data_IF_328171745212
#
_entry.id   IF_328171745212
#
_cell.length_a   1.000
_cell.length_b   1.000
_cell.length_c   1.000
_cell.angle_alpha   90.00
_cell.angle_beta   90.00
_cell.angle_gamma   90.00
#
_symmetry.space_group_name_H-M   'P 1'
#
loop_
_entity.id
_entity.type
_entity.pdbx_description
1 polymer ?
#
# COMPACT_ATOMS: atom_id res chain seq x y z
N UNK A 1 -21.98 40.38 -29.87
CA UNK A 1 -21.55 39.38 -29.63
C UNK A 1 -22.86 38.13 -29.62
N UNK A 2 -24.28 38.34 -29.57
CA UNK A 2 -25.42 37.76 -28.91
C UNK A 2 -25.94 37.23 -29.89
N UNK A 3 -25.67 37.35 -31.16
CA UNK A 3 -26.73 36.69 -32.35
C UNK A 3 -26.44 35.30 -33.19
N UNK A 4 -24.86 35.07 -32.79
CA UNK A 4 -24.53 33.61 -33.17
C UNK A 4 -24.79 32.38 -32.34
N UNK A 5 -24.95 32.62 -31.23
CA UNK A 5 -25.23 31.43 -30.39
C UNK A 5 -26.97 31.36 -30.38
N UNK A 6 -27.60 32.12 -30.78
CA UNK A 6 -29.09 31.90 -30.84
C UNK A 6 -29.55 30.78 -32.33
N UNK A 7 -28.22 30.52 -33.53
CA UNK A 7 -28.67 29.75 -34.72
C UNK A 7 -27.94 28.52 -34.23
N UNK A 8 -27.09 28.12 -33.79
CA UNK A 8 -26.57 27.31 -33.55
C UNK A 8 -27.16 26.12 -32.65
N UNK A 9 -28.20 26.84 -31.75
CA UNK A 9 -28.99 25.46 -30.72
C UNK A 9 -30.26 25.56 -31.71
N UNK A 10 -30.83 26.28 -32.73
CA UNK A 10 -31.98 26.07 -33.67
C UNK A 10 -31.68 24.59 -34.88
N UNK A 11 -30.56 25.10 -35.26
CA UNK A 11 -29.87 23.89 -35.94
C UNK A 11 -29.36 22.84 -35.66
N UNK A 12 -29.08 22.52 -34.54
CA UNK A 12 -28.74 21.40 -33.55
C UNK A 12 -30.08 20.67 -33.36
N UNK A 13 -31.25 20.98 -33.05
CA UNK A 13 -32.37 20.75 -32.88
C UNK A 13 -33.40 20.25 -34.34
N UNK A 14 -32.57 20.65 -35.27
CA UNK A 14 -33.45 19.66 -36.72
C UNK A 14 -32.44 18.78 -37.09
N UNK A 15 -31.35 18.72 -36.60
CA UNK A 15 -30.65 17.32 -36.78
C UNK A 15 -31.35 16.40 -35.94
N UNK A 16 -32.25 15.23 -37.38
CA UNK A 16 -32.89 14.00 -36.60
C UNK A 16 -32.17 13.29 -37.20
N UNK A 17 -32.05 11.51 -36.48
CA UNK A 17 -31.43 10.56 -36.80
C UNK A 17 -32.70 10.10 -38.02
N UNK A 18 -32.16 9.42 -39.04
CA UNK A 18 -32.84 9.01 -40.16
C UNK A 18 -32.97 7.64 -39.35
N UNK A 19 -34.40 7.45 -40.43
CA UNK A 19 -35.48 5.90 -39.53
C UNK A 19 -34.26 5.02 -39.64
N UNK A 20 -33.27 4.60 -41.39
CA UNK A 20 -32.17 3.79 -41.05
C UNK A 20 -31.26 3.92 -39.98
N UNK A 21 -30.58 4.95 -39.45
CA UNK A 21 -29.71 5.61 -38.91
C UNK A 21 -30.22 5.14 -37.10
N UNK A 22 -31.30 5.15 -36.65
CA UNK A 22 -32.23 4.84 -35.88
C UNK A 22 -31.81 2.96 -36.04
N UNK A 23 -32.48 2.49 -36.93
CA UNK A 23 -32.44 0.81 -36.62
C UNK A 23 -31.56 0.46 -36.70
N UNK A 24 -30.54 1.00 -37.19
CA UNK A 24 -28.99 0.71 -37.36
C UNK A 24 -28.51 0.65 -35.63
N UNK A 25 -28.51 1.87 -35.15
CA UNK A 25 -28.48 1.95 -33.50
C UNK A 25 -29.06 0.85 -33.03
N UNK A 26 -30.41 0.28 -32.96
CA UNK A 26 -30.93 -0.35 -32.21
C UNK A 26 -30.55 -1.69 -32.59
N UNK A 27 -29.98 -2.39 -33.89
CA UNK A 27 -30.28 -3.37 -33.60
C UNK A 27 -28.38 -3.96 -33.20
N UNK A 28 -27.61 -2.45 -33.15
CA UNK A 28 -26.10 -2.90 -32.36
C UNK A 28 -26.15 -2.77 -31.30
N UNK A 29 -27.44 -2.13 -30.62
CA UNK A 29 -27.76 -1.90 -29.34
C UNK A 29 -28.38 -3.97 -28.67
N UNK A 30 -28.92 -4.28 -29.31
CA UNK A 30 -29.93 -5.16 -29.48
C UNK A 30 -28.48 -6.88 -29.23
N UNK A 31 -27.21 -6.11 -30.37
CA UNK A 31 -26.82 -7.26 -30.50
C UNK A 31 -25.56 -7.17 -29.09
N UNK A 32 -25.18 -5.71 -28.71
CA UNK A 32 -24.20 -5.77 -27.73
C UNK A 32 -25.55 -6.27 -26.60
N UNK A 33 -26.27 -6.33 -26.19
CA UNK A 33 -27.75 -6.76 -25.15
C UNK A 33 -27.00 -8.10 -25.09
N UNK A 34 -26.88 -8.80 -26.07
CA UNK A 34 -27.60 -10.27 -26.25
C UNK A 34 -25.83 -11.05 -26.24
N UNK A 35 -24.84 -10.44 -26.84
CA UNK A 35 -23.39 -10.78 -26.22
C UNK A 35 -22.61 -10.24 -25.12
N UNK A 36 -23.42 -9.41 -24.03
CA UNK A 36 -22.72 -9.27 -22.50
C UNK A 36 -23.69 -10.10 -22.20
N UNK A 37 -23.38 -10.75 -21.28
CA UNK A 37 -24.30 -11.52 -20.20
C UNK A 37 -24.60 -10.54 -19.54
N UNK A 38 -26.33 -10.79 -19.24
CA UNK A 38 -27.02 -10.17 -18.16
C UNK A 38 -26.02 -10.77 -17.04
N UNK A 39 -24.96 -9.55 -15.87
CA UNK A 39 -24.86 -8.95 -15.06
C UNK A 39 -26.51 -9.42 -14.34
N UNK A 40 -26.97 -10.23 -13.58
CA UNK A 40 -27.98 -10.39 -12.98
C UNK A 40 -27.41 -9.51 -11.91
N UNK A 41 -27.28 -8.21 -11.60
CA UNK A 41 -26.84 -7.85 -9.90
C UNK A 41 -28.41 -8.53 -9.12
N UNK A 42 -28.29 -9.58 -8.95
CA UNK A 42 -29.28 -9.99 -7.62
C UNK A 42 -29.11 -8.69 -6.93
N UNK A 43 -29.91 -8.00 -6.74
CA UNK A 43 -30.13 -7.34 -5.50
C UNK A 43 -30.01 -7.91 -4.16
N UNK A 44 -28.64 -8.21 -3.70
CA UNK A 44 -27.94 -8.32 -2.77
C UNK A 44 -29.02 -7.53 -2.05
N UNK A 45 -30.17 -7.75 -1.27
CA UNK A 45 -31.05 -7.03 -0.38
C UNK A 45 -30.53 -7.27 0.80
N UNK A 46 -29.41 -6.67 1.54
CA UNK A 46 -28.94 -6.44 2.55
C UNK A 46 -29.79 -6.21 3.47
N UNK A 47 -30.60 -7.49 4.10
CA UNK A 47 -31.47 -7.33 4.47
C UNK A 47 -30.77 -7.10 6.29
N UNK A 48 -29.62 -6.68 6.53
CA UNK A 48 -29.24 -5.55 7.72
C UNK A 48 -29.52 -4.40 8.00
N UNK A 49 -30.57 -3.69 6.98
CA UNK A 49 -31.25 -2.77 6.72
C UNK A 49 -32.44 -2.67 6.82
N UNK A 50 -33.23 -3.35 7.14
CA UNK A 50 -34.77 -3.97 7.95
C UNK A 50 -34.72 -4.28 9.06
N UNK A 51 -33.47 -3.76 9.98
CA UNK A 51 -33.37 -3.83 11.69
C UNK A 51 -33.89 -2.29 11.82
N UNK A 52 -34.84 -2.49 12.58
CA UNK A 52 -35.88 -1.09 13.16
C UNK A 52 -34.51 -0.01 13.68
N UNK A 53 -34.58 1.14 13.20
CA UNK A 53 -33.22 2.07 13.86
C UNK A 53 -33.12 1.74 15.22
N UNK A 54 -34.15 1.37 15.95
CA UNK A 54 -33.99 1.09 17.59
C UNK A 54 -33.09 -0.04 17.67
N UNK A 55 -33.16 -1.24 16.42
CA UNK A 55 -31.70 -2.14 17.03
C UNK A 55 -30.84 -1.92 16.86
N UNK A 56 -30.53 -1.00 15.61
CA UNK A 56 -29.02 -0.57 15.56
C UNK A 56 -28.55 0.31 16.18
N UNK A 57 -29.55 1.53 16.91
CA UNK A 57 -28.84 2.26 18.09
C UNK A 57 -28.84 0.86 19.54
N UNK A 58 -29.93 0.19 19.55
CA UNK A 58 -29.28 -1.00 20.63
C UNK A 58 -28.06 -1.87 20.72
N UNK A 59 -27.97 -2.06 19.67
CA UNK A 59 -26.78 -2.65 19.66
C UNK A 59 -25.03 -1.57 19.42
N UNK A 60 -25.57 -0.58 18.81
CA UNK A 60 -24.92 0.91 18.97
C UNK A 60 -23.94 0.74 20.52
N UNK A 61 -25.15 0.74 21.28
CA UNK A 61 -25.39 1.11 22.74
C UNK A 61 -24.98 0.24 23.72
N UNK A 62 -25.47 -1.11 23.00
CA UNK A 62 -24.34 -2.07 23.78
C UNK A 62 -23.16 -2.68 23.73
N UNK A 63 -22.74 -1.91 22.44
CA UNK A 63 -21.32 -1.73 21.60
C UNK A 63 -20.45 -0.92 22.49
N UNK A 64 -21.02 0.59 22.51
CA UNK A 64 -20.71 1.82 23.26
C UNK A 64 -20.78 1.58 25.06
N UNK A 65 -21.67 0.22 25.22
CA UNK A 65 -21.24 -0.58 27.27
C UNK A 65 -20.03 -1.17 27.51
N UNK A 66 -19.79 -1.26 26.11
CA UNK A 66 -18.13 -2.32 26.40
C UNK A 66 -17.02 -1.18 25.56
N UNK A 67 -17.12 0.05 25.61
CA UNK A 67 -17.02 0.77 24.70
C UNK A 67 -14.86 1.05 24.92
N UNK A 68 -14.57 0.60 25.56
CA UNK A 68 -13.03 0.27 25.15
C UNK A 68 -12.34 -0.82 23.96
N UNK A 69 -13.41 -2.33 24.46
CA UNK A 69 -12.91 -3.46 23.29
C UNK A 69 -13.30 -3.21 21.73
N UNK A 70 -14.36 -2.48 21.66
CA UNK A 70 -14.96 -2.57 19.94
C UNK A 70 -14.38 -0.96 19.20
N UNK A 71 -13.58 -0.28 19.99
CA UNK A 71 -12.91 0.87 19.68
C UNK A 71 -11.24 0.36 18.81
N UNK A 72 -10.57 -0.70 19.82
CA UNK A 72 -9.82 -1.39 19.92
C UNK A 72 -9.75 -2.32 18.55
N UNK A 73 -10.90 -3.19 18.64
CA UNK A 73 -10.91 -4.46 17.88
C UNK A 73 -11.43 -3.34 16.30
N UNK A 74 -12.14 -2.03 16.22
CA UNK A 74 -12.08 -1.52 14.48
C UNK A 74 -10.48 -0.68 14.37
N UNK A 75 -10.03 -0.47 15.49
CA UNK A 75 -8.46 -0.39 14.87
C UNK A 75 -7.92 -1.02 14.20
N UNK A 76 -7.96 -2.59 14.59
CA UNK A 76 -6.91 -3.38 13.92
C UNK A 76 -8.01 -3.97 12.34
N UNK A 77 -8.93 -2.97 12.47
CA UNK A 77 -9.79 -4.38 11.42
C UNK A 77 -9.22 -3.87 10.07
N UNK A 78 -9.07 -5.07 9.02
CA UNK A 78 -8.56 -5.00 7.72
C UNK A 78 -9.97 -4.46 6.71
N UNK A 79 -9.85 -4.26 5.24
CA UNK A 79 -10.85 -4.56 4.63
C UNK A 79 -11.59 -5.90 4.21
N UNK A 80 -12.36 -5.72 4.63
CA UNK A 80 -13.24 -7.25 4.70
C UNK A 80 -13.91 -8.00 6.13
N UNK A 81 -13.11 -7.30 6.65
CA UNK A 81 -13.67 -7.42 8.26
C UNK A 81 -15.34 -6.83 8.88
N UNK A 82 -15.10 -7.55 9.42
CA UNK A 82 -17.25 -7.01 10.15
C UNK A 82 -16.47 -5.29 10.97
N UNK A 83 -15.72 -5.31 11.51
CA UNK A 83 -15.89 -3.61 11.99
C UNK A 83 -14.93 -2.99 11.35
N UNK A 84 -14.48 -3.30 10.15
CA UNK A 84 -13.93 -2.42 8.62
C UNK A 84 -14.84 -0.95 9.07
N UNK A 85 -15.81 -0.98 8.75
CA UNK A 85 -17.01 0.17 8.79
C UNK A 85 -16.98 1.15 9.74
N UNK A 86 -16.97 0.58 11.07
CA UNK A 86 -16.77 1.24 12.06
C UNK A 86 -15.18 1.98 12.16
N UNK A 87 -13.89 1.33 11.53
CA UNK A 87 -12.82 1.79 11.60
C UNK A 87 -12.89 3.49 10.70
N UNK A 88 -13.51 3.09 9.77
CA UNK A 88 -13.36 4.14 8.25
C UNK A 88 -14.61 5.32 8.69
N UNK A 89 -15.86 5.08 9.38
CA UNK A 89 -16.91 5.85 9.50
C UNK A 89 -16.81 6.34 11.12
N UNK A 90 -16.46 5.89 12.01
CA UNK A 90 -16.43 6.40 13.15
C UNK A 90 -14.99 6.60 13.99
N UNK A 91 -14.20 5.70 13.86
CA UNK A 91 -12.61 5.90 14.62
C UNK A 91 -11.65 6.68 14.02
N UNK A 92 -11.82 7.06 12.82
CA UNK A 92 -11.02 7.67 12.02
C UNK A 92 -11.31 9.13 12.09
N UNK A 93 -12.73 9.59 11.59
CA UNK A 93 -13.53 10.48 12.15
C UNK A 93 -13.31 11.29 13.34
N UNK A 94 -13.45 10.50 14.55
CA UNK A 94 -13.29 10.83 15.64
C UNK A 94 -11.55 11.77 15.58
N UNK A 95 -11.16 11.24 15.24
CA UNK A 95 -9.03 11.62 15.76
C UNK A 95 -9.26 12.85 14.88
N UNK A 96 -9.88 12.99 13.70
CA UNK A 96 -10.05 14.16 12.90
C UNK A 96 -10.86 14.85 12.99
N UNK A 97 -11.47 15.28 14.63
CA UNK A 97 -11.56 16.29 14.97
C UNK A 97 -11.22 16.90 16.50
N UNK A 98 -9.79 15.85 16.54
CA UNK A 98 -8.52 15.80 17.29
C UNK A 98 -7.87 17.20 17.07
N UNK A 99 -7.30 17.49 15.43
CA UNK A 99 -6.75 18.29 14.67
C UNK A 99 -6.90 19.67 14.79
N UNK A 100 -6.36 20.19 15.31
CA UNK A 100 -6.94 21.76 16.09
C UNK A 100 -6.06 22.54 14.65
N UNK A 101 -5.05 22.32 13.73
CA UNK A 101 -4.90 23.60 12.76
C UNK A 101 -4.44 22.66 11.61
N UNK A 102 -4.16 23.01 10.56
CA UNK A 102 -4.04 22.75 9.02
C UNK A 102 -2.81 21.95 8.89
N UNK A 103 -1.74 22.21 9.47
CA UNK A 103 -0.19 21.07 9.87
C UNK A 103 -0.93 19.98 10.27
N UNK A 104 -1.89 19.47 11.65
CA UNK A 104 -2.16 18.96 11.63
C UNK A 104 -3.16 18.01 11.17
N UNK A 105 -3.85 18.65 10.34
CA UNK A 105 -5.08 18.32 9.33
C UNK A 105 -4.53 17.55 8.32
N UNK A 106 -3.22 18.45 7.87
CA UNK A 106 -2.05 17.86 6.56
C UNK A 106 -1.68 16.41 7.11
N UNK A 107 -1.19 16.17 8.26
CA UNK A 107 -0.28 14.98 8.80
C UNK A 107 -1.34 13.73 9.10
N UNK A 108 -2.84 14.01 9.46
CA UNK A 108 -3.92 13.45 9.56
C UNK A 108 -3.99 12.63 8.36
N UNK A 109 -4.40 13.71 7.22
CA UNK A 109 -4.39 13.26 6.02
C UNK A 109 -3.55 12.28 5.25
N UNK A 110 -2.41 12.16 5.67
CA UNK A 110 -0.81 11.30 4.78
C UNK A 110 -1.42 10.14 5.68
N UNK A 111 -1.71 9.98 7.05
CA UNK A 111 -1.40 8.87 7.96
C UNK A 111 -2.39 7.79 7.69
N UNK A 112 -3.70 8.40 7.05
CA UNK A 112 -4.82 7.83 6.85
C UNK A 112 -4.24 7.00 5.38
N UNK A 113 -3.41 7.61 4.80
CA UNK A 113 -2.87 7.29 3.30
C UNK A 113 -1.78 6.07 3.44
N UNK A 114 -1.06 6.15 4.90
CA UNK A 114 -0.10 4.99 5.14
C UNK A 114 -1.15 3.92 6.02
N UNK A 115 -1.87 4.23 6.75
CA UNK A 115 -2.82 2.96 6.84
C UNK A 115 -3.52 2.14 5.90
N UNK A 116 -4.06 2.87 4.60
CA UNK A 116 -4.56 2.37 3.61
C UNK A 116 -3.56 1.00 2.90
N UNK A 117 -2.51 1.64 2.96
CA UNK A 117 -1.05 0.92 2.36
C UNK A 117 -0.63 -0.19 3.08
N UNK A 118 -0.31 0.13 4.63
CA UNK A 118 -0.42 -1.03 5.78
C UNK A 118 -1.41 -2.33 5.43
N UNK A 119 -2.85 -1.49 5.02
CA UNK A 119 -4.03 -2.80 5.38
C UNK A 119 -3.64 -3.41 3.57
N UNK A 120 -3.07 -2.98 2.53
CA UNK A 120 -2.55 -3.88 1.57
C UNK A 120 -1.46 -4.53 1.81
N UNK A 121 -0.39 -4.04 2.57
CA UNK A 121 0.63 -4.90 2.87
C UNK A 121 -0.06 -6.21 3.87
N UNK A 122 -0.89 -5.81 4.51
CA UNK A 122 -1.25 -6.76 5.50
C UNK A 122 -2.06 -8.40 4.43
N UNK A 123 -3.14 -7.73 3.38
CA UNK A 123 -3.71 -8.41 3.14
C UNK A 123 -2.75 -9.49 2.00
N UNK A 124 -1.72 -8.64 1.65
CA UNK A 124 -1.39 -9.21 0.64
C UNK A 124 -0.12 -10.47 1.31
N UNK A 125 0.31 -10.16 2.58
CA UNK A 125 1.06 -10.85 2.89
C UNK A 125 0.10 -12.02 4.09
N UNK A 126 -1.20 -12.02 4.24
CA UNK A 126 -2.01 -12.52 4.65
C UNK A 126 -2.88 -13.32 3.30
N UNK A 127 -2.34 -13.52 2.51
CA UNK A 127 -2.71 -13.82 1.17
C UNK A 127 -4.42 -13.49 0.95
N UNK A 128 -4.82 -12.69 1.37
CA UNK A 128 -6.13 -12.03 1.54
C UNK A 128 -6.83 -10.92 0.61
N UNK A 129 -5.76 -10.45 -0.24
CA UNK A 129 -6.12 -9.53 -1.34
C UNK A 129 -6.90 -10.34 -2.68
N UNK A 130 -7.99 -10.12 -2.75
CA UNK A 130 -8.96 -10.46 -3.55
C UNK A 130 -9.58 -9.43 -4.11
N UNK A 131 -10.48 -9.85 -4.90
CA UNK A 131 -10.99 -8.81 -6.02
C UNK A 131 -12.02 -8.16 -5.46
N UNK A 132 -12.53 -8.56 -3.96
CA UNK A 132 -13.17 -7.88 -2.78
C UNK A 132 -12.65 -6.12 -2.40
N UNK A 133 -11.51 -7.78 -1.75
CA UNK A 133 -11.16 -6.73 -0.82
C UNK A 133 -10.23 -5.99 -1.38
N UNK A 134 -9.39 -5.81 -2.57
CA UNK A 134 -8.95 -5.04 -3.48
C UNK A 134 -9.74 -4.00 -3.87
N UNK A 135 -10.95 -4.07 -4.34
CA UNK A 135 -12.03 -2.70 -4.59
C UNK A 135 -12.20 -1.54 -3.30
N UNK A 136 -12.47 -2.79 -2.52
CA UNK A 136 -12.45 -1.59 -1.33
C UNK A 136 -11.40 -0.91 -0.84
N UNK A 137 -10.31 -1.54 -0.84
CA UNK A 137 -8.82 -0.89 -0.82
C UNK A 137 -8.68 0.07 -1.73
N UNK A 138 -8.73 -0.71 -2.85
CA UNK A 138 -9.03 1.31 -4.28
C UNK A 138 -9.59 2.57 -3.66
N UNK A 139 -10.65 2.30 -3.60
CA UNK A 139 -11.69 2.61 -3.21
C UNK A 139 -11.58 3.92 -1.80
N UNK A 140 -11.02 3.33 -1.16
CA UNK A 140 -10.86 3.42 0.43
C UNK A 140 -9.81 4.63 0.19
N UNK A 141 -8.62 4.15 -0.40
CA UNK A 141 -7.38 4.59 -1.00
C UNK A 141 -7.63 5.98 -1.87
N UNK A 142 -8.68 6.14 -3.04
CA UNK A 142 -9.03 7.25 -4.34
C UNK A 142 -9.01 8.08 -3.00
N UNK A 143 -10.24 7.43 -2.11
CA UNK A 143 -10.85 8.81 -1.16
C UNK A 143 -10.19 9.34 -0.44
N UNK A 144 -9.05 8.85 0.22
CA UNK A 144 -7.89 9.81 0.87
C UNK A 144 -6.73 10.50 0.11
N UNK A 145 -6.74 10.43 -1.14
CA UNK A 145 -5.74 11.02 -2.30
C UNK A 145 -6.24 12.38 -2.26
N UNK A 146 -7.87 11.82 -3.02
CA UNK A 146 -8.90 13.30 -3.46
C UNK A 146 -8.46 14.47 -1.47
N UNK A 147 -8.55 13.69 -0.57
CA UNK A 147 -8.38 14.52 0.37
C UNK A 147 -7.30 15.10 0.84
N UNK A 148 -5.97 14.72 0.45
CA UNK A 148 -4.77 15.36 0.53
C UNK A 148 -4.51 16.22 -0.66
N UNK A 149 -5.28 15.79 -1.73
CA UNK A 149 -5.06 17.10 -2.89
C UNK A 149 -6.12 18.21 -3.02
N UNK A 150 -7.14 18.31 -2.23
CA UNK A 150 -8.18 19.20 -1.44
C UNK A 150 -7.11 19.87 -0.11
N UNK A 151 -6.30 19.42 0.32
CA UNK A 151 -5.75 19.66 1.85
C UNK A 151 -4.93 20.75 0.91
N UNK A 152 -3.72 20.04 0.27
CA UNK A 152 -2.58 20.76 -0.32
C UNK A 152 -3.47 22.10 -1.17
N UNK A 153 -4.64 22.23 -1.95
CA UNK A 153 -5.15 22.96 -2.47
C UNK A 153 -5.90 24.05 -1.46
N UNK A 154 -6.04 23.81 -0.17
CA UNK A 154 -6.42 24.67 1.00
C UNK A 154 -5.54 25.27 0.87
N UNK A 155 -4.14 24.58 1.69
CA UNK A 155 -3.31 25.69 1.70
C UNK A 155 -2.29 26.27 0.80
N UNK A 156 -2.53 25.87 -0.36
CA UNK A 156 -1.82 27.19 -1.32
C UNK A 156 -2.89 28.43 -1.25
N UNK A 157 -4.48 28.03 -1.24
CA UNK A 157 -5.27 29.60 -1.21
C UNK A 157 -4.85 30.43 -0.12
N UNK A 158 -4.36 29.47 1.00
CA UNK A 158 -3.71 30.43 2.60
C UNK A 158 -2.29 30.57 1.63
N UNK A 159 -1.41 30.76 0.69
CA UNK A 159 -0.29 30.59 0.59
C UNK A 159 0.85 30.41 1.73
N UNK A 160 0.18 29.14 1.69
CA UNK A 160 0.87 28.20 3.23
C UNK A 160 2.14 27.21 2.22
N UNK A 161 2.53 27.78 1.18
CA UNK A 161 3.11 26.95 0.47
C UNK A 161 4.18 25.70 1.18
N UNK A 162 4.77 26.32 2.08
CA UNK A 162 5.80 25.14 2.81
C UNK A 162 5.16 24.24 3.72
N UNK A 163 3.76 24.52 4.45
CA UNK A 163 2.93 23.33 4.71
C UNK A 163 2.72 22.56 3.57
N UNK A 164 2.46 22.90 2.80
CA UNK A 164 1.98 22.21 1.47
C UNK A 164 3.21 21.45 0.36
N UNK A 165 4.25 22.27 0.64
CA UNK A 165 5.33 21.34 0.04
C UNK A 165 5.65 19.93 0.92
N UNK A 166 5.51 20.61 2.83
CA UNK A 166 5.90 19.40 3.06
C UNK A 166 5.08 18.10 3.30
N UNK A 167 4.12 18.51 3.47
CA UNK A 167 2.30 17.57 2.95
C UNK A 167 2.88 16.87 1.64
N UNK A 168 3.27 17.36 0.15
CA UNK A 168 2.97 16.44 -0.86
C UNK A 168 4.33 15.76 -0.59
N UNK A 169 5.76 16.28 0.43
CA UNK A 169 7.04 15.68 0.76
C UNK A 169 6.91 14.10 1.29
N UNK A 170 5.81 14.49 2.68
CA UNK A 170 5.13 13.03 3.77
C UNK A 170 4.46 12.30 2.48
N UNK A 171 3.71 12.58 1.88
CA UNK A 171 3.16 12.15 0.92
C UNK A 171 3.72 11.05 0.08
N UNK A 172 4.48 11.82 -0.66
CA UNK A 172 5.69 10.92 -1.31
C UNK A 172 6.68 9.51 -0.73
N UNK A 173 6.93 9.98 0.02
CA UNK A 173 7.67 9.48 1.57
C UNK A 173 6.74 7.96 1.46
N UNK A 174 5.30 8.34 1.68
CA UNK A 174 5.01 7.05 2.24
C UNK A 174 4.63 6.18 0.86
N UNK A 175 4.21 7.00 -0.30
CA UNK A 175 3.68 6.14 -1.14
C UNK A 175 5.57 5.21 -1.77
N UNK A 176 6.60 5.93 -1.78
CA UNK A 176 7.22 4.99 -2.15
C UNK A 176 7.72 3.92 -0.98
N UNK A 177 7.71 4.44 0.48
CA UNK A 177 8.11 3.11 1.21
C UNK A 177 7.57 1.95 1.07
N UNK A 178 5.99 2.32 1.23
CA UNK A 178 4.95 1.34 0.87
C UNK A 178 5.01 0.63 -0.37
N UNK A 179 5.26 0.85 -1.40
CA UNK A 179 5.48 0.68 -2.99
C UNK A 179 6.07 -0.74 -2.75
N UNK A 180 7.78 -0.14 -1.74
CA UNK A 180 8.99 -1.19 -1.59
C UNK A 180 8.44 -1.99 -1.07
N UNK A 181 7.53 -1.94 0.09
CA UNK A 181 7.82 -3.46 0.84
C UNK A 181 6.40 -4.53 -0.11
N UNK A 182 6.00 -3.65 -0.90
CA UNK A 182 4.34 -4.47 -1.48
C UNK A 182 4.86 -5.42 -2.84
N UNK A 183 6.29 -4.44 -3.60
CA UNK A 183 7.14 -4.84 -4.44
C UNK A 183 7.88 -6.26 -4.12
N UNK A 184 8.00 -6.30 -2.60
CA UNK A 184 9.10 -7.46 -1.97
C UNK A 184 7.52 -8.43 -1.54
N UNK A 185 7.09 -8.04 -0.81
CA UNK A 185 5.82 -9.03 -0.47
C UNK A 185 5.31 -10.03 -2.29
N UNK A 186 5.17 -9.34 -3.24
CA UNK A 186 4.65 -9.96 -4.33
C UNK A 186 5.95 -10.73 -4.56
N UNK A 187 7.12 -10.53 -4.98
CA UNK A 187 7.76 -11.50 -5.39
C UNK A 187 7.92 -12.96 -4.43
N UNK A 188 7.58 -12.70 -3.14
CA UNK A 188 7.52 -14.12 -2.54
C UNK A 188 6.31 -14.84 -2.05
N UNK A 189 5.16 -14.05 -2.68
CA UNK A 189 3.73 -14.96 -2.55
C UNK A 189 3.13 -15.71 -3.86
N UNK A 190 3.96 -15.26 -5.35
CA UNK A 190 3.05 -15.20 -6.49
C UNK A 190 1.92 -14.57 -6.73
N UNK A 191 2.18 -13.20 -6.02
CA UNK A 191 1.07 -12.50 -5.41
C UNK A 191 0.07 -12.14 -6.91
N UNK A 192 -1.12 -12.51 -7.06
CA UNK A 192 -2.18 -12.47 -7.88
C UNK A 192 -1.96 -11.06 -9.17
N UNK A 193 -2.88 -10.86 -10.22
CA UNK A 193 -2.02 -9.69 -10.99
C UNK A 193 -2.68 -8.67 -10.09
N UNK A 194 -3.49 -8.43 -9.05
CA UNK A 194 -4.22 -7.24 -8.25
C UNK A 194 -2.94 -6.19 -7.50
N UNK A 195 -2.21 -7.48 -7.24
CA UNK A 195 -1.53 -6.25 -6.18
C UNK A 195 -0.32 -5.50 -7.29
N UNK A 196 0.34 -6.00 -8.67
CA UNK A 196 0.78 -5.44 -9.69
C UNK A 196 -0.11 -4.50 -10.06
N UNK A 197 -1.57 -4.51 -10.26
CA UNK A 197 -2.01 -3.26 -10.43
C UNK A 197 -2.34 -1.90 -9.37
N UNK A 198 -2.52 -2.40 -8.36
CA UNK A 198 -2.24 -1.56 -7.07
C UNK A 198 -0.77 -1.29 -7.24
N UNK A 199 0.11 -1.71 -7.56
CA UNK A 199 1.44 -0.79 -7.38
C UNK A 199 2.24 0.18 -8.01
N UNK A 200 1.07 -0.36 -9.92
CA UNK A 200 1.05 0.65 -11.26
C UNK A 200 0.29 1.89 -10.31
N UNK A 201 -0.46 1.15 -9.38
CA UNK A 201 -1.31 2.82 -9.13
C UNK A 201 -0.78 3.87 -7.94
N UNK A 202 -0.12 3.33 -7.08
CA UNK A 202 0.69 4.45 -6.67
C UNK A 202 1.72 4.81 -7.03
N UNK A 203 2.58 4.38 -8.19
CA UNK A 203 3.66 4.70 -8.56
C UNK A 203 2.75 5.86 -9.99
N UNK A 204 2.19 5.51 -10.21
CA UNK A 204 1.07 6.68 -10.59
C UNK A 204 0.83 8.35 -9.84
N UNK A 205 0.53 7.48 -9.06
CA UNK A 205 0.13 8.71 -7.91
C UNK A 205 1.49 9.37 -7.64
N UNK A 206 2.70 8.61 -7.47
CA UNK A 206 3.96 9.28 -6.99
C UNK A 206 4.54 10.21 -7.69
N UNK A 207 4.13 9.76 -9.10
CA UNK A 207 4.42 10.72 -10.37
C UNK A 207 4.13 12.13 -10.10
N UNK A 208 2.17 11.96 -10.06
CA UNK A 208 1.72 13.02 -10.07
C UNK A 208 1.76 14.10 -8.91
N UNK A 209 2.37 13.24 -8.20
CA UNK A 209 2.72 14.16 -6.35
C UNK A 209 3.76 14.89 -6.36
N UNK A 210 4.52 13.82 -7.25
CA UNK A 210 6.41 14.38 -7.18
C UNK A 210 5.95 15.91 -8.26
N UNK A 211 5.15 16.01 -9.46
CA UNK A 211 5.24 16.96 -10.08
C UNK A 211 4.45 18.03 -9.15
N UNK A 212 3.49 17.74 -8.64
CA UNK A 212 3.17 18.65 -7.73
C UNK A 212 4.18 19.30 -6.35
N UNK A 213 4.54 18.06 -5.42
CA UNK A 213 6.08 18.80 -4.80
C UNK A 213 7.02 19.82 -5.57
N UNK A 214 7.09 19.36 -7.08
CA UNK A 214 8.27 20.37 -7.44
C UNK A 214 7.59 21.39 -7.72
N UNK A 215 6.85 21.92 -7.93
CA UNK A 215 5.41 23.34 -7.98
C UNK A 215 5.43 24.07 -6.86
N UNK A 216 5.37 22.87 -5.83
CA UNK A 216 5.13 23.96 -4.52
C UNK A 216 6.51 24.21 -3.85
N UNK A 217 7.70 23.63 -4.17
CA UNK A 217 8.91 23.87 -3.80
C UNK A 217 9.03 25.11 -4.58
N UNK A 218 8.89 25.88 -5.68
CA UNK A 218 9.26 26.90 -6.40
C UNK A 218 8.34 27.89 -6.13
N UNK A 219 7.10 27.55 -5.49
CA UNK A 219 6.42 28.51 -4.76
C UNK A 219 7.00 29.14 -3.93
N UNK A 220 7.42 28.04 -2.83
CA UNK A 220 8.64 28.63 -1.37
C UNK A 220 9.36 29.38 -1.54
N UNK A 221 10.24 28.74 -2.86
CA UNK A 221 11.73 29.84 -3.28
C UNK A 221 11.28 30.93 -4.02
N UNK A 222 10.10 31.47 -4.53
CA UNK A 222 9.56 32.48 -5.41
C UNK A 222 8.79 33.20 -3.50
N UNK A 223 8.54 33.18 -2.31
CA UNK A 223 8.42 33.88 -1.38
C UNK A 223 9.08 35.26 -0.71
N UNK A 224 8.88 36.02 -0.02
CA UNK A 224 10.17 36.70 0.33
C UNK A 224 10.94 36.35 1.33
N UNK A 225 12.38 36.23 1.16
CA UNK A 225 13.65 36.31 2.04
C UNK A 225 13.59 35.55 3.38
N UNK A 226 12.77 36.40 4.38
CA UNK A 226 12.61 36.08 5.60
C UNK A 226 11.67 35.08 5.42
N UNK A 227 10.91 34.94 5.02
CA UNK A 227 9.40 33.97 4.35
C UNK A 227 10.32 32.37 4.52
N UNK A 228 11.00 32.28 3.29
CA UNK A 228 12.19 31.02 3.02
C UNK A 228 12.96 30.97 3.45
N UNK A 229 13.84 31.66 4.81
CA UNK A 229 14.76 31.55 5.39
C UNK A 229 13.66 30.48 6.35
N UNK A 230 12.82 30.83 7.23
CA UNK A 230 12.09 30.62 8.42
C UNK A 230 11.20 29.09 8.08
N UNK A 231 11.05 28.77 6.48
CA UNK A 231 10.83 27.99 5.81
C UNK A 231 12.03 26.58 5.74
N UNK A 232 13.26 26.83 5.37
CA UNK A 232 14.14 26.61 5.55
C UNK A 232 14.54 26.05 6.81
N UNK A 233 14.63 26.56 7.78
CA UNK A 233 15.09 26.58 9.27
C UNK A 233 14.01 25.32 10.19
N UNK A 234 12.65 26.08 9.33
CA UNK A 234 11.36 25.13 10.12
C UNK A 234 11.77 23.79 9.39
N UNK A 235 11.89 23.37 8.56
CA UNK A 235 12.26 22.28 7.87
C UNK A 235 13.72 21.48 8.03
N UNK A 236 14.79 22.43 8.49
CA UNK A 236 16.09 21.71 8.81
C UNK A 236 15.40 21.03 10.37
N UNK A 237 14.70 21.83 11.01
CA UNK A 237 14.37 21.21 12.38
C UNK A 237 13.52 19.94 12.58
N UNK A 238 12.88 19.99 11.43
CA UNK A 238 12.00 18.44 11.22
C UNK A 238 12.64 17.26 10.61
N UNK A 239 13.43 17.84 9.56
CA UNK A 239 14.46 16.60 8.82
C UNK A 239 15.52 15.89 10.04
N UNK A 240 16.52 16.78 10.52
CA UNK A 240 17.29 16.49 12.06
C UNK A 240 16.26 15.40 12.82
N UNK A 241 15.34 15.89 13.38
CA UNK A 241 14.41 14.83 14.04
C UNK A 241 14.12 13.88 13.83
N UNK A 242 13.87 13.65 12.52
CA UNK A 242 13.10 12.78 11.59
C UNK A 242 14.24 11.43 11.42
N UNK A 243 15.75 11.98 11.00
CA UNK A 243 16.86 12.18 10.75
C UNK A 243 17.04 10.92 12.27
N UNK A 244 17.05 11.40 13.09
CA UNK A 244 17.75 11.07 14.20
C UNK A 244 16.83 10.18 15.18
N UNK A 245 15.45 10.20 14.53
CA UNK A 245 14.57 9.23 15.16
C UNK A 245 14.57 7.61 14.37
N UNK A 246 15.01 8.15 13.22
CA UNK A 246 15.21 6.66 12.11
C UNK A 246 16.57 6.12 12.56
N UNK A 247 17.66 6.79 12.78
CA UNK A 247 18.53 6.30 12.78
C UNK A 247 18.65 5.38 14.57
N UNK A 248 17.74 5.92 15.54
CA UNK A 248 17.69 6.01 16.87
C UNK A 248 17.03 4.28 16.53
N UNK A 249 15.79 4.06 15.76
CA UNK A 249 15.01 3.21 15.65
C UNK A 249 15.45 1.84 15.00
N UNK A 250 16.62 2.41 13.75
CA UNK A 250 17.24 1.27 13.27
C UNK A 250 18.47 1.00 13.94
N UNK A 251 19.09 1.61 15.36
CA UNK A 251 19.84 0.67 15.86
C UNK A 251 19.34 -0.10 17.13
N UNK A 252 17.74 0.50 17.45
CA UNK A 252 17.10 -0.54 18.25
C UNK A 252 16.48 -2.14 17.61
N UNK A 253 16.27 -1.63 16.66
CA UNK A 253 16.16 -2.59 15.64
C UNK A 253 16.37 -3.53 14.84
N UNK A 254 17.97 -3.54 14.87
CA UNK A 254 19.51 -4.40 14.04
C UNK A 254 18.99 -5.80 14.54
N UNK A 255 18.77 -6.08 15.25
CA UNK A 255 18.52 -7.92 15.93
C UNK A 255 17.50 -8.25 15.01
N UNK A 256 16.08 -7.48 14.72
CA UNK A 256 15.21 -7.78 14.48
C UNK A 256 14.56 -7.35 12.93
N UNK A 257 15.64 -6.93 12.55
CA UNK A 257 15.28 -6.48 10.82
C UNK A 257 15.79 -7.84 10.17
N UNK A 258 15.00 -7.51 9.07
CA UNK A 258 15.11 -8.33 7.23
C UNK A 258 16.68 -8.15 7.15
N UNK A 259 17.69 -9.19 7.01
CA UNK A 259 18.80 -8.67 6.68
C UNK A 259 18.22 -8.52 4.83
N UNK A 260 17.32 -8.40 3.80
CA UNK A 260 17.41 -8.18 2.52
C UNK A 260 17.01 -6.39 2.77
N UNK A 261 16.33 -5.58 4.03
CA UNK A 261 15.51 -4.76 4.18
C UNK A 261 16.77 -4.00 4.93
N UNK A 262 17.76 -4.67 5.45
CA UNK A 262 18.32 -3.88 6.35
C UNK A 262 19.78 -2.80 5.21
N UNK A 263 20.30 -3.34 4.25
CA UNK A 263 21.25 -2.18 3.37
C UNK A 263 20.08 -0.95 2.57
N UNK A 264 19.19 -1.13 2.58
CA UNK A 264 17.86 -0.45 1.96
C UNK A 264 17.85 0.74 2.46
N UNK A 265 17.71 0.18 4.47
CA UNK A 265 17.41 1.40 5.18
C UNK A 265 18.74 2.12 5.57
N UNK A 266 19.89 1.17 5.46
CA UNK A 266 21.05 1.71 5.96
C UNK A 266 21.33 3.21 4.68
N UNK A 267 20.67 2.64 3.53
CA UNK A 267 21.42 3.43 2.16
C UNK A 267 20.15 4.38 2.30
N UNK A 268 19.18 4.76 2.97
CA UNK A 268 18.07 6.03 2.87
C UNK A 268 18.15 6.91 3.96
N UNK A 269 19.37 6.27 4.96
CA UNK A 269 19.71 7.03 6.04
C UNK A 269 21.17 7.49 5.82
N UNK A 270 22.15 6.95 5.14
CA UNK A 270 22.80 7.84 4.18
C UNK A 270 22.58 9.05 3.42
N UNK A 271 21.71 8.64 2.42
CA UNK A 271 21.38 9.43 1.97
C UNK A 271 20.80 10.72 2.12
N UNK A 272 19.84 10.59 3.45
CA UNK A 272 19.32 11.98 3.90
C UNK A 272 20.55 12.21 5.28
N UNK A 273 21.04 11.79 5.38
CA UNK A 273 22.77 11.93 6.43
C UNK A 273 23.39 12.84 5.25
N UNK A 274 23.77 12.86 4.17
CA UNK A 274 24.37 13.61 3.08
C UNK A 274 23.21 15.35 2.63
N UNK A 275 22.38 14.89 1.81
CA UNK A 275 21.56 15.54 2.08
C UNK A 275 21.20 16.93 3.23
N UNK A 276 20.84 16.16 4.25
CA UNK A 276 21.34 17.17 5.71
C UNK A 276 22.61 17.89 5.82
N UNK A 277 23.76 17.17 5.00
CA UNK A 277 25.00 18.45 5.18
C UNK A 277 24.93 19.31 4.43
N UNK A 278 24.40 18.86 2.76
CA UNK A 278 24.48 20.04 1.53
C UNK A 278 23.19 21.17 1.95
N UNK A 279 22.48 20.55 2.47
CA UNK A 279 21.02 21.42 2.87
C UNK A 279 21.81 22.39 4.12
N UNK A 280 23.00 22.02 4.99
CA UNK A 280 23.25 22.77 6.10
C UNK A 280 24.27 23.91 5.31
N UNK A 281 25.32 23.41 4.53
CA UNK A 281 26.13 24.43 3.35
C UNK A 281 25.35 25.52 2.86
N UNK A 282 24.07 25.22 2.15
CA UNK A 282 23.06 26.35 1.31
C UNK A 282 22.31 27.34 2.38
N UNK A 283 21.96 26.43 3.12
CA UNK A 283 21.51 27.63 4.49
C UNK A 283 22.60 28.97 4.98
N UNK A 284 23.89 28.24 5.22
CA UNK A 284 24.83 28.94 5.45
C UNK A 284 25.55 30.48 4.66
N UNK A 285 25.06 29.70 3.12
CA UNK A 285 25.49 30.44 2.33
C UNK A 285 23.96 31.53 1.80
N UNK A 286 23.27 31.79 2.17
CA UNK A 286 22.20 32.57 2.07
C UNK A 286 21.11 31.85 1.17
N UNK A 287 21.30 30.67 0.65
CA UNK A 287 20.80 29.67 -0.80
C UNK A 287 19.32 29.30 0.28
N UNK A 288 18.49 29.84 0.93
CA UNK A 288 17.20 29.43 1.60
C UNK A 288 16.09 28.35 1.06
N UNK A 289 16.01 28.63 -0.19
CA UNK A 289 15.16 27.88 -1.64
C UNK A 289 16.14 26.55 -1.36
N UNK A 290 17.12 26.55 -1.98
CA UNK A 290 17.90 25.34 -1.95
C UNK A 290 18.10 24.93 -0.70
N UNK A 291 18.18 24.91 0.06
CA UNK A 291 18.51 24.81 1.55
C UNK A 291 17.08 24.36 2.13
N UNK A 292 16.01 24.61 1.42
CA UNK A 292 14.75 24.33 1.56
C UNK A 292 14.29 22.56 1.13
N UNK A 293 14.64 22.83 -0.21
CA UNK A 293 14.59 21.44 -1.28
C UNK A 293 15.74 20.57 -0.49
N UNK A 294 16.72 20.68 -0.25
CA UNK A 294 17.35 19.49 -0.01
C UNK A 294 16.81 19.16 1.76
N UNK A 295 16.59 19.91 2.90
CA UNK A 295 15.74 19.33 3.88
C UNK A 295 14.52 18.86 3.65
N UNK A 296 13.98 19.01 2.63
CA UNK A 296 12.69 18.42 1.99
C UNK A 296 13.30 16.84 1.67
N UNK A 297 14.01 16.87 1.02
CA UNK A 297 14.68 15.42 0.28
C UNK A 297 15.33 14.76 1.43
N UNK A 298 16.26 15.24 2.69
CA UNK A 298 16.75 14.40 4.16
C UNK A 298 15.50 14.14 4.81
N UNK A 299 14.64 14.66 4.90
CA UNK A 299 13.09 14.11 5.62
C UNK A 299 13.04 13.11 5.04
N UNK A 300 12.21 13.07 3.70
CA UNK A 300 11.72 12.45 2.96
C UNK A 300 12.35 11.08 3.00
N UNK A 301 13.78 11.01 2.89
CA UNK A 301 14.23 9.17 2.80
C UNK A 301 14.39 9.01 4.24
N UNK A 302 14.55 10.13 5.15
CA UNK A 302 14.89 9.32 6.72
C UNK A 302 13.10 8.59 6.75
N UNK A 303 12.12 9.45 6.09
CA UNK A 303 11.31 8.71 6.04
C UNK A 303 10.54 7.39 5.80
N UNK A 304 11.29 7.52 4.64
CA UNK A 304 11.53 6.45 4.11
C UNK A 304 11.83 4.90 5.16
N UNK A 305 13.04 5.30 5.57
CA UNK A 305 13.79 4.24 6.21
C UNK A 305 12.83 4.19 7.22
N UNK A 306 12.12 4.98 8.39
CA UNK A 306 11.53 4.77 9.17
C UNK A 306 10.09 3.98 9.02
N UNK A 307 9.48 3.96 7.86
CA UNK A 307 8.02 3.67 7.52
C UNK A 307 8.64 2.06 7.32
N UNK A 308 9.80 1.95 6.10
CA UNK A 308 10.59 0.27 6.50
C UNK A 308 10.96 -0.51 7.54
N UNK A 309 11.42 0.30 8.68
CA UNK A 309 11.93 -0.58 10.35
C UNK A 309 10.28 -0.98 10.27
N UNK A 310 9.38 -0.05 10.24
CA UNK A 310 7.99 0.11 11.42
C UNK A 310 7.14 -1.33 10.34
N UNK A 311 7.05 -1.54 9.54
CA UNK A 311 6.49 -2.50 8.41
C UNK A 311 7.61 -3.62 8.57
N UNK A 312 8.94 -3.75 8.89
CA UNK A 312 9.65 -5.39 8.87
C UNK A 312 8.54 -5.65 10.91
N UNK A 313 8.73 -4.93 11.74
CA UNK A 313 8.24 -4.77 13.21
C UNK A 313 6.55 -5.70 13.15
N UNK A 314 6.38 -4.70 12.13
CA UNK A 314 4.62 -5.22 11.68
C UNK A 314 4.07 -6.27 11.03
N UNK A 315 5.26 -7.10 10.05
CA UNK A 315 4.90 -7.89 9.25
C UNK A 315 5.22 -9.05 9.92
N UNK A 316 6.68 -8.96 10.78
CA UNK A 316 7.61 -10.06 11.26
C UNK A 316 8.56 -10.93 10.62
N UNK A 317 9.54 -11.41 11.03
CA UNK A 317 10.92 -11.20 10.34
C UNK A 317 10.50 -12.27 9.37
N UNK A 318 10.09 -13.47 9.59
CA UNK A 318 9.53 -14.77 8.92
C UNK A 318 8.82 -14.89 7.74
N UNK A 319 7.86 -13.84 7.18
CA UNK A 319 7.18 -13.24 6.45
C UNK A 319 7.84 -12.46 5.26
N UNK A 320 8.58 -11.99 5.60
CA UNK A 320 9.85 -11.18 4.71
C UNK A 320 11.19 -11.85 4.44
N UNK A 321 11.00 -12.89 4.50
CA UNK A 321 12.12 -13.53 3.79
C UNK A 321 11.95 -14.70 2.38
N UNK A 322 13.16 -14.74 1.45
CA UNK A 322 13.18 -15.24 0.30
C UNK A 322 12.63 -16.85 0.55
N UNK A 323 12.11 -17.70 -0.36
CA UNK A 323 12.24 -19.19 0.15
C UNK A 323 14.05 -19.60 -0.15
N UNK A 324 14.22 -20.01 0.99
CA UNK A 324 15.18 -20.67 0.69
C UNK A 324 15.20 -21.99 -0.67
N UNK A 325 15.09 -22.15 -1.77
CA UNK A 325 15.09 -22.68 -2.68
C UNK A 325 14.72 -24.18 -2.17
N UNK A 326 13.82 -24.70 -2.69
CA UNK A 326 13.52 -26.19 -2.71
C UNK A 326 14.42 -26.98 -3.35
N UNK A 327 15.56 -27.33 -2.56
CA UNK A 327 16.09 -28.87 -3.44
C UNK A 327 15.56 -29.72 -3.40
N UNK A 328 15.19 -29.66 -4.98
CA UNK A 328 14.07 -30.32 -5.44
C UNK A 328 15.31 -32.44 -5.18
N UNK A 329 14.91 -32.68 -4.04
CA UNK A 329 15.19 -34.80 -4.19
C UNK A 329 14.49 -35.10 -5.46
N UNK A 330 15.30 -35.41 -6.53
CA UNK A 330 15.01 -36.62 -7.51
C UNK A 330 16.59 -36.83 -6.88
N UNK A 331 16.85 -38.41 -6.78
CA UNK A 331 15.51 -39.42 -7.05
C UNK A 331 16.03 -40.63 -6.35
N UNK A 332 15.59 -41.34 -5.56
CA UNK A 332 15.53 -42.76 -5.08
C UNK A 332 13.68 -43.34 -5.63
N UNK A 333 13.86 -43.76 -6.44
CA UNK A 333 13.18 -44.39 -7.17
C UNK A 333 14.14 -45.88 -7.20
N UNK A 334 13.01 -47.16 -6.06
CA UNK A 334 12.71 -48.51 -6.17
C UNK A 334 12.00 -48.76 -5.06
N UNK A 335 10.65 -49.25 -5.49
CA UNK A 335 9.54 -50.08 -5.71
C UNK A 335 9.42 -50.91 -4.15
N UNK A 336 8.52 -50.99 -3.63
CA UNK A 336 8.20 -51.73 -2.20
C UNK A 336 7.04 -52.19 -3.05
N UNK A 337 6.93 -53.88 -3.27
CA UNK A 337 5.82 -53.95 -3.68
C UNK A 337 6.20 -55.84 -2.61
N UNK A 338 5.16 -56.11 -1.90
CA UNK A 338 4.49 -57.25 -0.92
C UNK A 338 3.19 -57.45 -1.13
N UNK A 339 2.84 -58.90 -1.02
CA UNK A 339 2.74 -60.08 -0.94
C UNK A 339 1.77 -60.87 -0.89
N UNK A 340 1.88 -61.87 -2.01
CA UNK A 340 1.07 -63.77 -1.61
C UNK A 340 1.67 -65.06 -1.80
N UNK A 341 1.38 -65.42 -1.05
CA UNK A 341 0.98 -67.22 -1.27
C UNK A 341 2.06 -68.16 -1.09
N UNK A 342 1.83 -68.29 0.33
CA UNK A 342 2.05 -70.19 0.43
C UNK A 342 2.39 -70.92 -0.51
N UNK A 343 3.66 -71.91 -0.23
CA UNK A 343 3.61 -73.49 0.05
C UNK A 343 4.64 -73.92 -0.20
N UNK A 344 4.95 -75.01 0.99
CA UNK A 344 6.10 -76.44 1.12
C UNK A 344 6.06 -77.27 0.41
N UNK A 345 6.77 -78.20 0.63
CA UNK A 345 8.30 -78.59 0.45
C UNK A 345 8.68 -79.82 -0.31
N UNK A 346 9.82 -80.01 -0.90
CA UNK A 346 10.43 -81.61 -0.95
C UNK A 346 11.63 -81.86 -1.64
N UNK A 347 12.79 -81.79 -1.53
CA UNK A 347 13.20 -83.74 -0.90
C UNK A 347 14.11 -83.59 -2.12
N UNK A 348 15.79 -83.99 -2.20
CA UNK A 348 16.33 -84.84 -3.00
C UNK A 348 16.87 -84.14 -4.02
N UNK A 349 19.22 -84.76 -4.14
CA UNK A 349 19.77 -85.80 -3.54
C UNK A 349 21.18 -85.12 -3.92
N UNK A 350 22.17 -85.66 -3.68
CA UNK A 350 23.32 -86.16 -3.58
C UNK A 350 24.62 -85.60 -5.04
N UNK A 351 25.54 -85.11 -4.57
CA UNK A 351 26.49 -86.01 -4.94
C UNK A 351 28.19 -85.46 -3.76
N UNK A 352 28.88 -85.58 -2.87
CA UNK A 352 29.53 -86.50 -2.77
C UNK A 352 30.93 -86.62 -3.88
N UNK A 353 32.15 -85.99 -3.03
CA UNK A 353 33.56 -86.82 -3.05
C UNK A 353 34.31 -86.17 -2.17
N UNK A 354 34.84 -87.13 -1.36
CA UNK A 354 36.15 -87.08 -0.57
C UNK A 354 37.59 -87.01 -0.98
N UNK A 355 38.58 -85.95 -0.42
CA UNK A 355 39.59 -86.67 0.23
C UNK A 355 40.33 -85.05 0.28
N UNK A 356 40.75 -85.16 1.62
CA UNK A 356 42.35 -85.34 1.79
C UNK A 356 43.31 -84.26 1.56
N UNK A 357 44.14 -83.82 2.87
CA UNK A 357 45.34 -83.64 3.13
C UNK A 357 46.40 -82.45 2.53
N UNK A 358 47.27 -82.12 3.27
CA UNK A 358 48.56 -81.67 3.07
C UNK A 358 48.85 -80.56 3.43
N UNK A 359 49.21 -79.67 4.20
CA UNK A 359 50.85 -78.93 4.48
C UNK A 359 51.24 -77.70 3.92
N UNK A 360 51.80 -76.90 4.57
CA UNK A 360 52.77 -75.75 4.45
C UNK A 360 52.63 -74.71 3.60
N UNK A 361 52.45 -73.44 3.80
CA UNK A 361 54.01 -73.18 4.97
C UNK A 361 53.34 -71.59 5.77
#
# INVERSE_FOLDING_TARGET
>A
MFRVKKNFIKSARQIRLAAHERDAIRQNLVLHMNMVPRIQTEKATWHLFQLKPVMVAGLFLMLLGTGAGVSFAAETALPGDLLYPVKIHVTENIRSLAARNDASRAEWHVERIERRLEEAELLTAAGKLDARTNALLEQTFAKQVTRVEDSIKHLETQTDYATAASMSSNYSAALRAHTTILSRLREKKDAESFVDTFIAKLQSEQSSNDETSASLNEAVAAGTQPMVQEAAEGKKRASIRKLTQAQDLFKESAEELDPELAPTIESRLGEAQDLAGDAEAELQTGSYGAAFDLYQEAHRAAQEANVLIHANKKLGKDRLLPRLQKKTDASDTATTTNPATSTAPSIERRQRNDSEDDDSD
#
